data_IF_141604925926
#
_entry.id   IF_141604925926
#
_cell.length_a   1.000
_cell.length_b   1.000
_cell.length_c   1.000
_cell.angle_alpha   90.00
_cell.angle_beta   90.00
_cell.angle_gamma   90.00
#
_symmetry.space_group_name_H-M   'P 1'
#
loop_
_entity.id
_entity.type
_entity.pdbx_description
1 polymer ?
#
# COMPACT_ATOMS: atom_id res chain seq x y z
N UNK A 1 1.43 -18.55 -1.98
CA UNK A 1 0.23 -17.86 -1.22
C UNK A 1 -1.01 -18.26 -1.43
N UNK A 2 -2.29 -18.25 -0.13
CA UNK A 2 -3.05 -18.58 -0.71
C UNK A 2 -4.23 -17.60 -1.14
N UNK A 3 -3.86 -16.31 -0.71
CA UNK A 3 -4.86 -15.34 -1.03
C UNK A 3 -4.83 -14.88 -2.39
N UNK A 4 -4.07 -15.67 -3.28
CA UNK A 4 -3.87 -15.20 -4.88
C UNK A 4 -4.57 -16.35 -5.42
N UNK A 5 -5.11 -17.30 -5.01
CA UNK A 5 -5.21 -18.49 -5.56
C UNK A 5 -6.81 -18.29 -6.21
N UNK A 6 -6.47 -18.79 -7.95
CA UNK A 6 -7.21 -18.25 -8.71
C UNK A 6 -7.39 -16.86 -9.34
N UNK A 7 -6.68 -16.23 -8.75
CA UNK A 7 -6.79 -14.82 -9.30
C UNK A 7 -5.58 -14.77 -10.01
N UNK A 8 -4.38 -15.73 -9.84
CA UNK A 8 -2.57 -15.54 -10.46
C UNK A 8 -2.44 -16.97 -10.85
N UNK A 9 -2.08 -17.01 -11.69
CA UNK A 9 -0.93 -18.10 -11.88
C UNK A 9 0.29 -18.88 -10.69
N UNK A 10 -0.13 -20.36 -11.05
CA UNK A 10 1.18 -20.54 -10.22
C UNK A 10 2.66 -20.20 -10.46
N UNK A 11 2.56 -19.79 -11.60
CA UNK A 11 3.96 -19.28 -12.20
C UNK A 11 4.06 -18.01 -11.65
N UNK A 12 2.89 -16.99 -11.76
CA UNK A 12 2.85 -15.66 -11.57
C UNK A 12 2.87 -15.62 -9.77
N UNK A 13 2.60 -16.70 -9.39
CA UNK A 13 2.18 -16.66 -8.12
C UNK A 13 3.78 -16.92 -7.22
N UNK A 14 4.28 -17.87 -7.82
CA UNK A 14 5.62 -17.81 -7.66
C UNK A 14 7.04 -16.84 -7.67
N UNK A 15 6.70 -16.32 -9.07
CA UNK A 15 7.63 -15.19 -9.55
C UNK A 15 7.22 -13.87 -8.91
N UNK A 16 6.11 -13.54 -8.23
CA UNK A 16 5.63 -12.50 -7.22
C UNK A 16 6.51 -13.17 -6.04
N UNK A 17 6.06 -14.26 -5.42
CA UNK A 17 6.70 -14.89 -3.97
C UNK A 17 7.89 -14.32 -3.81
N UNK A 18 8.91 -14.63 -5.23
CA UNK A 18 10.48 -14.44 -5.39
C UNK A 18 11.14 -13.21 -5.22
N UNK A 19 9.81 -12.35 -6.09
CA UNK A 19 10.77 -10.88 -5.88
C UNK A 19 9.94 -10.53 -4.54
N UNK A 20 8.75 -10.65 -3.79
CA UNK A 20 9.10 -10.24 -2.47
C UNK A 20 10.18 -10.67 -1.86
N UNK A 21 10.50 -11.79 -1.84
CA UNK A 21 12.24 -12.17 -1.17
C UNK A 21 12.88 -11.50 -1.60
N UNK A 22 12.81 -11.00 -3.06
CA UNK A 22 14.39 -10.42 -3.52
C UNK A 22 14.40 -9.25 -2.62
N UNK A 23 13.03 -8.23 -3.10
CA UNK A 23 12.93 -6.85 -2.57
C UNK A 23 12.97 -6.47 -1.09
N UNK A 24 12.09 -7.79 -0.26
CA UNK A 24 11.97 -7.36 1.20
C UNK A 24 13.68 -7.51 1.89
N UNK A 25 14.43 -6.82 1.41
CA UNK A 25 15.90 -6.47 1.89
C UNK A 25 16.65 -7.06 3.20
N UNK A 26 15.31 -7.82 4.10
CA UNK A 26 15.91 -8.93 5.07
C UNK A 26 15.23 -9.88 5.21
N UNK A 27 14.53 -9.93 4.67
CA UNK A 27 13.20 -11.42 5.24
C UNK A 27 14.34 -12.81 4.37
N UNK A 28 15.05 -13.32 5.31
CA UNK A 28 15.28 -14.55 5.27
C UNK A 28 14.06 -15.50 5.25
N UNK A 29 14.33 -16.57 4.50
CA UNK A 29 12.86 -17.27 4.58
C UNK A 29 12.96 -18.36 5.55
N UNK A 30 14.04 -18.40 6.80
CA UNK A 30 14.16 -19.12 7.73
C UNK A 30 12.95 -17.83 8.81
N UNK A 31 12.11 -16.55 8.94
CA UNK A 31 11.57 -16.27 9.40
C UNK A 31 9.97 -16.03 9.31
N UNK A 32 10.30 -17.10 7.99
CA UNK A 32 8.47 -17.65 8.06
C UNK A 32 8.67 -18.96 8.22
N UNK A 33 9.41 -19.82 8.56
CA UNK A 33 9.47 -21.34 9.18
C UNK A 33 9.12 -21.24 10.34
N UNK A 34 9.15 -22.51 10.87
CA UNK A 34 8.70 -23.00 12.24
C UNK A 34 9.83 -22.54 13.02
N UNK A 35 11.11 -22.38 12.49
CA UNK A 35 12.20 -22.10 13.07
C UNK A 35 11.63 -20.45 14.40
N UNK A 36 11.17 -19.93 14.29
CA UNK A 36 10.05 -18.35 14.15
C UNK A 36 8.93 -18.44 14.43
N UNK A 37 8.59 -19.99 15.29
CA UNK A 37 7.23 -20.31 15.54
C UNK A 37 5.85 -19.95 14.46
N UNK A 38 6.21 -19.72 13.64
CA UNK A 38 5.38 -19.34 12.37
C UNK A 38 4.47 -20.35 12.14
N UNK A 39 2.76 -20.05 12.33
CA UNK A 39 1.89 -20.77 12.65
C UNK A 39 1.14 -20.79 10.62
N UNK A 40 1.50 -20.32 10.31
CA UNK A 40 1.11 -19.88 8.62
C UNK A 40 2.37 -19.74 7.81
N UNK A 41 2.56 -20.94 7.38
CA UNK A 41 3.78 -20.98 6.39
C UNK A 41 3.39 -20.32 4.90
N UNK A 42 1.99 -20.17 4.61
CA UNK A 42 1.68 -19.64 3.48
C UNK A 42 1.55 -18.01 3.34
N UNK A 43 1.96 -17.34 4.15
CA UNK A 43 2.21 -15.91 4.15
C UNK A 43 3.71 -15.45 4.59
N UNK A 44 3.77 -14.45 4.07
CA UNK A 44 5.27 -13.59 3.72
C UNK A 44 4.87 -12.93 5.51
N UNK A 45 5.51 -12.99 6.20
CA UNK A 45 6.58 -12.19 6.99
C UNK A 45 7.21 -10.86 6.68
N UNK A 46 6.49 -9.83 6.66
CA UNK A 46 7.21 -8.44 6.01
C UNK A 46 6.05 -7.52 6.50
N UNK A 47 6.61 -6.01 6.62
CA UNK A 47 6.18 -4.88 6.32
C UNK A 47 5.99 -4.60 4.43
N UNK A 48 4.98 -4.42 4.61
CA UNK A 48 4.54 -3.59 3.39
C UNK A 48 5.02 -2.62 2.79
N UNK A 49 6.14 -2.05 3.55
CA UNK A 49 7.03 -0.94 2.80
C UNK A 49 8.07 -1.31 2.74
N UNK A 50 8.71 -2.04 3.39
CA UNK A 50 9.78 -3.07 2.79
C UNK A 50 9.71 -4.33 1.95
N UNK A 51 8.78 -4.62 1.93
CA UNK A 51 8.34 -5.49 0.52
C UNK A 51 8.19 -4.96 -0.98
N UNK A 52 8.24 -3.74 -0.66
CA UNK A 52 8.23 -3.03 -1.89
C UNK A 52 9.69 -2.10 -2.12
N UNK A 53 10.65 -2.78 -1.41
CA UNK A 53 12.26 -2.07 -1.43
C UNK A 53 12.40 -1.23 -0.67
N UNK A 54 11.69 -0.54 0.52
CA UNK A 54 11.66 0.65 1.03
C UNK A 54 11.20 1.97 -0.20
N UNK A 55 10.82 1.76 -1.02
CA UNK A 55 10.80 2.71 -2.43
C UNK A 55 9.36 3.67 -1.85
N UNK A 56 9.22 4.76 -1.19
CA UNK A 56 8.29 5.92 -1.46
C UNK A 56 7.10 6.15 -2.35
N UNK A 57 7.77 5.58 -3.63
CA UNK A 57 6.85 6.37 -5.02
C UNK A 57 5.85 4.86 -5.47
N UNK A 58 7.10 3.76 -5.09
CA UNK A 58 6.23 2.35 -4.92
C UNK A 58 4.98 2.04 -3.76
N UNK A 59 5.43 3.00 -2.44
CA UNK A 59 4.34 2.50 -1.29
C UNK A 59 3.43 3.55 -1.86
N UNK A 60 3.62 4.48 -2.21
CA UNK A 60 2.13 6.25 -2.72
C UNK A 60 1.42 5.49 -3.48
N UNK A 61 2.15 4.71 -4.47
CA UNK A 61 1.07 4.11 -5.37
C UNK A 61 0.33 3.22 -5.24
N UNK A 62 0.82 2.04 -4.39
CA UNK A 62 0.21 0.49 -3.71
C UNK A 62 -0.94 1.98 -3.18
N UNK A 63 -0.60 2.72 -1.89
CA UNK A 63 -1.49 2.75 -1.16
C UNK A 63 -2.83 3.83 -1.81
N UNK A 64 -2.24 4.67 -3.22
CA UNK A 64 -3.18 5.22 -3.80
C UNK A 64 -4.35 4.39 -4.61
N UNK A 65 -3.82 3.04 -5.33
CA UNK A 65 -4.46 2.47 -6.04
C UNK A 65 -5.53 1.36 -4.34
N UNK A 66 -5.33 1.28 -3.56
CA UNK A 66 -5.80 0.91 -2.57
C UNK A 66 -6.42 1.66 -1.86
N UNK A 67 -6.56 2.72 -1.79
CA UNK A 67 -8.04 4.35 -1.58
C UNK A 67 -8.70 4.34 -2.46
N UNK A 68 -8.84 3.81 -3.82
CA UNK A 68 -9.06 4.02 -5.22
C UNK A 68 -9.99 2.82 -5.38
N UNK A 69 -9.62 1.98 -4.75
CA UNK A 69 -10.46 0.09 -5.46
C UNK A 69 -11.53 0.59 -4.69
N UNK A 70 -13.37 0.18 -4.78
CA UNK A 70 -14.15 -0.58 -4.38
C UNK A 70 -13.76 -0.79 -2.82
N UNK A 71 -14.43 0.18 -1.79
CA UNK A 71 -14.19 -0.88 -0.65
C UNK A 71 -13.84 0.18 0.72
N UNK A 72 -14.10 -0.33 1.95
CA UNK A 72 -13.42 0.42 3.05
C UNK A 72 -11.64 0.07 3.37
N UNK A 73 -11.11 0.65 3.00
CA UNK A 73 -9.36 0.84 2.88
C UNK A 73 -9.13 0.81 4.58
N UNK A 74 -8.46 -0.42 4.65
CA UNK A 74 -7.91 -0.56 6.04
C UNK A 74 -6.27 -0.28 5.83
N UNK A 75 -5.88 0.84 6.96
CA UNK A 75 -4.14 1.17 7.14
C UNK A 75 -3.59 0.54 8.75
N UNK A 76 -2.96 -0.70 8.38
CA UNK A 76 -2.43 -1.16 9.58
C UNK A 76 -1.18 0.14 10.19
N UNK A 77 -1.12 0.32 11.16
CA UNK A 77 -0.15 1.29 12.28
C UNK A 77 0.89 1.27 11.64
N UNK A 78 1.92 0.37 10.93
CA UNK A 78 3.48 -0.04 10.87
C UNK A 78 3.69 0.53 9.49
N UNK A 79 2.39 0.19 8.84
CA UNK A 79 2.14 1.18 7.06
C UNK A 79 1.71 2.00 7.68
N UNK A 80 1.00 2.91 8.52
CA UNK A 80 0.66 4.00 8.27
C UNK A 80 2.02 5.45 8.42
N UNK A 81 3.03 4.40 9.07
CA UNK A 81 4.56 5.40 9.34
C UNK A 81 5.30 4.88 8.39
N UNK A 82 5.14 4.05 7.48
CA UNK A 82 5.85 3.58 6.18
C UNK A 82 7.07 2.36 7.33
N UNK A 83 6.67 1.81 8.53
CA UNK A 83 7.77 1.35 9.04
C UNK A 83 8.44 0.30 8.29
N UNK A 84 9.55 0.30 7.97
CA UNK A 84 10.42 -1.37 8.08
C UNK A 84 10.19 -2.40 8.44
N UNK A 85 11.30 -3.82 8.43
CA UNK A 85 10.93 -4.78 9.25
C UNK A 85 12.01 -4.69 10.40
N UNK A 86 11.11 -4.66 11.50
CA UNK A 86 11.98 -4.92 13.23
C UNK A 86 12.56 -6.35 12.98
N UNK A 87 13.65 -6.18 12.54
CA UNK A 87 14.54 -7.80 12.90
C UNK A 87 15.22 -8.06 14.24
N UNK A 88 15.31 -6.71 14.91
CA UNK A 88 15.65 -6.72 16.32
C UNK A 88 14.98 -7.55 17.12
N UNK A 89 13.21 -7.34 16.83
CA UNK A 89 12.03 -7.67 17.56
C UNK A 89 11.90 -8.92 17.46
N UNK A 90 11.79 -9.14 16.16
CA UNK A 90 11.95 -10.41 15.60
C UNK A 90 12.88 -11.77 15.95
N UNK A 91 14.03 -11.42 16.12
CA UNK A 91 15.11 -11.88 16.08
C UNK A 91 15.35 -12.18 17.92
N UNK A 92 15.02 -11.03 18.82
CA UNK A 92 14.74 -11.16 20.23
C UNK A 92 13.84 -12.00 20.54
N UNK A 93 12.42 -12.24 19.68
CA UNK A 93 11.15 -12.46 20.76
C UNK A 93 11.23 -14.07 20.39
N UNK A 94 11.84 -14.56 18.72
CA UNK A 94 11.56 -15.66 18.11
C UNK A 94 10.32 -15.96 16.95
N UNK A 95 9.41 -14.65 17.02
CA UNK A 95 7.97 -14.47 16.61
C UNK A 95 8.31 -14.08 15.11
N UNK A 96 8.11 -14.62 13.96
CA UNK A 96 8.59 -14.36 12.68
C UNK A 96 7.31 -13.02 12.46
N UNK A 97 6.30 -13.11 12.70
CA UNK A 97 4.97 -12.29 12.97
C UNK A 97 5.79 -10.61 13.36
N UNK A 98 6.31 -10.65 14.54
CA UNK A 98 6.88 -9.55 15.24
C UNK A 98 7.96 -8.54 14.05
N UNK A 99 7.96 -8.68 12.97
CA UNK A 99 8.85 -8.14 11.93
C UNK A 99 8.30 -6.98 11.63
N UNK A 100 6.66 -7.22 11.65
CA UNK A 100 5.82 -5.95 11.51
C UNK A 100 5.01 -6.29 12.26
N UNK A 101 5.24 -5.83 13.76
CA UNK A 101 4.71 -5.23 14.90
C UNK A 101 5.73 -4.51 15.26
N UNK A 102 6.52 -3.66 15.05
CA UNK A 102 7.20 -2.39 16.10
C UNK A 102 6.52 -2.09 16.90
N UNK A 103 7.23 -1.80 18.00
CA UNK A 103 6.60 -0.97 19.53
C UNK A 103 6.95 0.28 19.14
N UNK A 104 6.29 0.90 18.58
CA UNK A 104 6.55 2.89 18.28
C UNK A 104 6.52 3.46 19.81
N UNK A 105 7.33 4.21 19.85
CA UNK A 105 7.64 5.58 21.29
C UNK A 105 6.67 6.31 20.98
N UNK A 106 6.53 7.62 21.62
CA UNK A 106 6.16 9.13 21.06
C UNK A 106 6.90 10.15 20.75
N UNK A 107 8.42 9.82 20.98
CA UNK A 107 9.25 10.11 20.18
C UNK A 107 9.87 10.13 19.00
N UNK A 108 9.55 8.77 18.63
CA UNK A 108 9.72 7.74 17.09
C UNK A 108 8.64 8.36 16.53
N UNK A 109 7.19 8.71 16.68
CA UNK A 109 6.53 8.92 16.43
C UNK A 109 6.02 10.02 15.78
N UNK A 110 6.46 11.26 17.13
CA UNK A 110 6.54 12.70 16.65
C UNK A 110 8.12 12.26 15.53
N UNK A 111 9.17 12.19 15.52
CA UNK A 111 9.54 12.03 14.04
C UNK A 111 8.97 10.84 12.59
N UNK A 112 8.83 9.66 13.00
CA UNK A 112 7.89 9.18 11.97
C UNK A 112 6.69 10.30 10.97
N UNK A 113 6.42 10.37 12.00
CA UNK A 113 5.16 11.75 10.88
C UNK A 113 5.60 12.57 9.91
N UNK A 114 6.67 13.41 10.34
CA UNK A 114 7.18 14.33 9.27
C UNK A 114 7.95 13.31 8.55
N UNK A 115 8.25 12.58 8.33
CA UNK A 115 8.51 12.03 6.99
C UNK A 115 7.84 12.16 5.67
N UNK A 116 8.12 12.82 4.46
CA UNK A 116 7.74 13.44 3.28
C UNK A 116 6.44 12.23 2.62
N UNK A 117 6.89 10.45 2.69
CA UNK A 117 6.19 9.90 2.20
C UNK A 117 5.11 9.51 3.36
N UNK A 118 5.26 9.77 4.57
CA UNK A 118 4.03 9.91 5.80
C UNK A 118 3.13 10.75 5.43
N UNK A 119 3.29 12.45 5.48
CA UNK A 119 2.42 13.19 4.99
C UNK A 119 2.15 13.26 3.61
N UNK A 120 2.20 12.30 2.68
CA UNK A 120 1.68 12.31 1.52
C UNK A 120 0.60 11.24 1.73
N UNK A 121 0.52 9.97 2.84
CA UNK A 121 0.11 9.36 2.57
C UNK A 121 -1.43 9.43 3.45
N UNK A 122 -0.80 10.96 4.67
CA UNK A 122 -2.08 11.55 5.28
C UNK A 122 -3.19 12.54 4.54
N UNK A 123 -2.30 12.80 3.38
CA UNK A 123 -2.69 14.05 2.25
C UNK A 123 -3.73 12.96 1.42
N UNK A 124 -3.24 11.28 1.18
CA UNK A 124 -3.90 10.98 0.39
C UNK A 124 -5.54 10.57 1.08
N UNK A 125 -5.32 9.85 2.46
CA UNK A 125 -6.20 9.70 3.34
C UNK A 125 -7.12 10.51 4.13
N UNK A 126 -6.60 11.92 4.14
CA UNK A 126 -7.94 13.02 4.04
C UNK A 126 -8.22 13.21 2.80
N UNK A 127 -8.24 13.06 1.81
CA UNK A 127 -8.78 13.28 0.52
C UNK A 127 -9.93 12.07 0.60
N UNK A 128 -9.52 10.83 1.01
CA UNK A 128 -10.46 9.94 0.28
C UNK A 128 -11.28 10.01 1.53
N UNK A 129 -11.30 10.36 2.88
CA UNK A 129 -12.30 10.50 3.72
C UNK A 129 -13.05 12.01 3.14
N UNK A 130 -12.55 12.62 2.59
CA UNK A 130 -13.19 14.00 2.57
C UNK A 130 -14.16 14.29 1.40
N UNK A 131 -13.45 13.63 0.22
CA UNK A 131 -14.21 13.54 -1.17
C UNK A 131 -15.78 13.53 -1.40
N UNK A 132 -16.45 13.74 -1.71
CA UNK A 132 -17.61 13.08 -1.86
C UNK A 132 -17.84 12.20 -3.74
N UNK A 133 -16.75 12.19 -3.97
CA UNK A 133 -16.57 11.13 -5.39
C UNK A 133 -16.56 10.04 -4.79
N UNK A 134 -16.21 9.39 -3.79
CA UNK A 134 -16.05 8.11 -3.28
C UNK A 134 -17.04 7.31 -2.65
N UNK A 135 -18.30 8.08 -2.56
CA UNK A 135 -20.30 7.96 -2.35
C UNK A 135 -20.12 7.76 -4.06
N UNK A 136 -19.67 7.59 -4.88
CA UNK A 136 -20.60 7.75 -6.15
C UNK A 136 -20.27 6.12 -6.89
N UNK A 137 -20.48 6.51 -8.30
CA UNK A 137 -19.88 5.38 -9.34
C UNK A 137 -18.23 5.03 -9.50
N UNK A 138 -17.96 3.75 -9.12
CA UNK A 138 -16.44 3.49 -9.92
C UNK A 138 -16.89 2.69 -11.16
N UNK A 139 -15.70 3.42 -12.17
CA UNK A 139 -14.93 2.59 -12.95
C UNK A 139 -13.65 2.41 -12.94
N UNK A 140 -12.70 1.76 -13.64
CA UNK A 140 -11.81 1.53 -14.14
C UNK A 140 -11.00 1.00 -15.33
N UNK A 141 -10.17 1.33 -15.92
CA UNK A 141 -10.08 0.75 -17.54
C UNK A 141 -8.56 1.17 -17.53
N UNK A 142 -7.95 0.48 -18.61
CA UNK A 142 -6.63 0.54 -19.16
C UNK A 142 -5.92 1.49 -20.13
N UNK A 143 -5.89 2.85 -19.88
CA UNK A 143 -5.78 3.20 -21.45
C UNK A 143 -4.22 2.91 -22.34
N UNK A 144 -3.22 1.86 -21.67
CA UNK A 144 -2.35 1.67 -21.84
C UNK A 144 -2.04 0.23 -21.34
N UNK A 145 -0.69 -0.41 -22.16
CA UNK A 145 -0.72 -1.53 -21.39
C UNK A 145 0.05 -1.36 -19.36
N UNK A 146 0.06 -0.03 -19.34
CA UNK A 146 1.32 0.14 -18.14
C UNK A 146 0.01 0.93 -17.40
N UNK A 147 -0.87 2.14 -18.25
CA UNK A 147 -1.53 3.04 -17.73
C UNK A 147 -2.73 2.43 -16.88
N UNK A 148 -3.04 2.54 -15.70
CA UNK A 148 -4.49 2.47 -15.25
C UNK A 148 -5.32 3.65 -15.04
N UNK A 149 -6.76 4.22 -15.31
CA UNK A 149 -7.31 4.96 -15.06
C UNK A 149 -8.43 4.55 -14.06
N UNK A 150 -8.72 5.20 -13.14
CA UNK A 150 -9.56 5.12 -12.07
C UNK A 150 -10.32 6.18 -12.10
N UNK A 151 -11.81 6.10 -12.09
CA UNK A 151 -12.51 7.58 -11.81
C UNK A 151 -13.92 6.99 -10.44
N UNK A 152 -14.18 7.57 -9.74
CA UNK A 152 -15.11 8.12 -9.20
C UNK A 152 -15.94 8.72 -9.39
N UNK A 153 -17.49 9.15 -9.44
CA UNK A 153 -18.24 9.90 -10.26
C UNK A 153 -19.60 10.16 -9.07
N UNK A 154 -19.49 11.32 -8.48
CA UNK A 154 -20.65 11.08 -7.26
C UNK A 154 -21.93 12.54 -8.02
N UNK A 155 -22.69 11.87 -8.78
CA UNK A 155 -23.63 12.60 -9.84
C UNK A 155 -24.21 13.65 -8.81
N UNK A 156 -24.69 13.30 -7.57
CA UNK A 156 -25.54 13.95 -7.06
C UNK A 156 -24.80 15.03 -5.99
N UNK A 157 -23.36 15.06 -5.91
CA UNK A 157 -22.67 16.18 -5.36
C UNK A 157 -21.91 16.91 -6.38
N UNK A 158 -21.30 16.38 -7.64
CA UNK A 158 -21.16 17.26 -8.89
C UNK A 158 -19.42 17.19 -8.80
N UNK A 159 -19.18 16.03 -7.67
CA UNK A 159 -17.72 15.77 -7.79
C UNK A 159 -17.39 14.22 -8.51
N UNK A 160 -15.78 14.16 -9.20
CA UNK A 160 -15.29 13.51 -9.79
C UNK A 160 -14.20 13.17 -9.15
N UNK A 161 -13.65 12.35 -8.82
CA UNK A 161 -11.97 12.26 -8.39
C UNK A 161 -11.66 10.95 -9.49
N UNK A 162 -10.46 11.27 -10.22
CA UNK A 162 -9.81 10.54 -11.06
C UNK A 162 -8.29 10.27 -10.30
N UNK A 163 -8.06 8.76 -10.85
CA UNK A 163 -6.47 8.57 -10.59
C UNK A 163 -6.06 8.07 -12.17
N UNK A 164 -4.95 8.42 -12.60
CA UNK A 164 -3.93 8.07 -13.47
C UNK A 164 -2.53 7.68 -12.73
N UNK A 165 -2.12 6.36 -13.32
CA UNK A 165 -0.92 5.34 -12.79
C UNK A 165 -0.71 4.84 -13.56
N UNK A 166 0.89 5.40 -14.08
CA UNK A 166 1.53 4.50 -14.81
C UNK A 166 2.34 3.14 -13.97
N UNK A 167 2.00 1.68 -14.08
CA UNK A 167 2.59 0.84 -13.55
C UNK A 167 4.21 0.31 -13.55
N UNK A 168 4.40 1.22 -14.79
CA UNK A 168 5.93 0.15 -15.19
C UNK A 168 6.57 1.45 -14.43
N UNK A 169 6.69 2.90 -14.50
CA UNK A 169 7.29 3.65 -13.67
C UNK A 169 6.98 4.16 -12.48
N UNK A 170 6.37 3.80 -11.89
CA UNK A 170 4.75 3.64 -10.86
C UNK A 170 4.71 5.34 -10.65
N UNK A 171 4.54 6.36 -11.24
CA UNK A 171 4.40 7.46 -11.66
C UNK A 171 2.77 7.66 -11.18
N UNK A 172 2.01 8.86 -11.02
CA UNK A 172 0.82 9.09 -10.87
C UNK A 172 0.35 10.41 -11.20
N UNK A 173 -0.85 10.43 -11.43
CA UNK A 173 -1.84 12.20 -10.95
C UNK A 173 -3.08 11.74 -10.85
N UNK A 174 -3.48 12.24 -9.21
CA UNK A 174 -4.67 12.46 -9.14
C UNK A 174 -5.24 13.88 -9.16
N UNK A 175 -6.72 13.85 -9.75
CA UNK A 175 -7.61 15.20 -9.90
C UNK A 175 -8.97 14.63 -9.73
N UNK A 176 -9.48 16.05 -8.60
CA UNK A 176 -10.46 16.10 -8.52
C UNK A 176 -11.27 17.17 -8.88
N UNK A 177 -12.90 16.77 -9.42
CA UNK A 177 -13.32 17.88 -9.92
C UNK A 177 -14.89 18.14 -9.46
N UNK A 178 -15.11 19.04 -8.85
CA UNK A 178 -15.95 19.76 -7.90
C UNK A 178 -16.53 20.78 -8.79
N UNK A 179 -18.39 20.32 -9.41
CA UNK A 179 -18.67 21.04 -10.12
C UNK A 179 -17.95 21.49 -11.67
N UNK A 180 -17.21 22.30 -11.88
CA UNK A 180 -16.33 23.07 -12.99
C UNK A 180 -15.18 23.03 -12.83
N UNK A 181 -14.64 23.43 -11.68
CA UNK A 181 -13.31 23.18 -11.17
C UNK A 181 -12.93 22.23 -10.65
N UNK A 182 -11.23 22.01 -11.55
CA UNK A 182 -10.55 20.92 -11.23
C UNK A 182 -8.99 21.64 -10.65
N UNK A 183 -8.93 20.10 -9.71
CA UNK A 183 -7.62 20.45 -8.71
C UNK A 183 -7.13 19.30 -8.84
N UNK A 184 -5.45 19.32 -8.65
CA UNK A 184 -4.33 18.05 -8.64
C UNK A 184 -4.40 18.12 -6.97
N UNK A 185 -4.59 16.85 -6.76
CA UNK A 185 -4.18 16.42 -5.50
C UNK A 185 -2.55 16.14 -5.31
N UNK A 186 -1.85 16.98 -4.68
CA UNK A 186 -0.61 16.54 -4.85
C UNK A 186 -0.39 15.44 -3.33
N UNK A 187 0.37 14.58 -3.48
CA UNK A 187 1.11 13.90 -2.43
C UNK A 187 2.04 13.95 -2.03
#
# INVERSE_FOLDING_TARGET
MVDVKDLLTDEETEATREALYAQGANVKTIYSSEAYNNLDIYKINCTYYSVLGNDDQAYLLARVLQCFAPGIPQIYYVGLLAGENDIELLESTKEGRNINRHYYDLEEIEREVQRPVVQSLFNLLKFRNTSAAFDGEFTVDMEDANTIHISWTNTDANTVAELRANLKDKSFEITEKIDSERTSIYL
#
